data_IF_950525500192
#
_entry.id   IF_950525500192
#
_cell.length_a   1.000
_cell.length_b   1.000
_cell.length_c   1.000
_cell.angle_alpha   90.00
_cell.angle_beta   90.00
_cell.angle_gamma   90.00
#
_symmetry.space_group_name_H-M   'P 1'
#
loop_
_entity.id
_entity.type
_entity.pdbx_description
1 polymer ?
#
# COMPACT_ATOMS: atom_id res chain seq x y z
N UNK A 1 -2.41 8.25 -29.65
CA UNK A 1 -1.74 8.28 -28.20
C UNK A 1 -1.60 10.00 -27.35
N UNK A 2 -2.32 9.56 -26.93
CA UNK A 2 -2.56 11.48 -26.06
C UNK A 2 -1.67 10.96 -24.85
N UNK A 3 -0.93 11.17 -24.50
CA UNK A 3 0.06 11.84 -23.18
C UNK A 3 -1.01 12.28 -22.03
N UNK A 4 -1.49 11.66 -21.16
CA UNK A 4 -2.61 12.85 -20.10
C UNK A 4 -0.90 13.10 -19.18
N UNK A 5 -0.43 14.09 -19.33
CA UNK A 5 0.85 14.49 -18.39
C UNK A 5 0.55 14.72 -17.63
N UNK A 6 0.84 14.47 -16.39
CA UNK A 6 0.83 14.94 -14.91
C UNK A 6 0.78 16.24 -14.93
N UNK A 7 0.63 16.64 -13.70
CA UNK A 7 0.21 18.07 -13.26
C UNK A 7 -0.14 19.19 -13.79
N UNK A 8 -1.06 18.99 -15.02
CA UNK A 8 -1.86 19.83 -15.65
C UNK A 8 -2.91 21.20 -14.38
N UNK A 9 -2.38 21.06 -13.56
CA UNK A 9 -3.71 21.66 -12.51
C UNK A 9 -4.21 23.14 -13.54
N UNK A 10 -5.30 23.33 -13.48
CA UNK A 10 -5.87 24.64 -13.91
C UNK A 10 -5.57 26.01 -13.43
N UNK A 11 -5.21 26.32 -14.77
CA UNK A 11 -4.48 27.97 -14.35
C UNK A 11 -5.03 28.96 -13.44
N UNK A 12 -6.31 28.67 -13.22
CA UNK A 12 -6.64 29.75 -12.33
C UNK A 12 -6.95 29.13 -10.66
N UNK A 13 -6.45 28.62 -10.78
CA UNK A 13 -6.25 27.83 -8.90
C UNK A 13 -4.91 27.72 -8.26
N UNK A 14 -4.46 28.87 -8.50
CA UNK A 14 -3.46 29.17 -7.71
C UNK A 14 -3.87 29.77 -5.99
N UNK A 15 -4.86 29.81 -5.20
CA UNK A 15 -5.36 29.76 -3.99
C UNK A 15 -5.15 28.04 -3.22
N UNK A 16 -4.64 28.77 -2.31
CA UNK A 16 -4.24 27.26 -1.54
C UNK A 16 -5.37 26.86 -0.49
N UNK A 17 -6.85 28.02 -0.83
CA UNK A 17 -8.27 27.22 -0.34
C UNK A 17 -9.17 26.46 -1.58
N UNK A 18 -8.36 26.29 -2.39
CA UNK A 18 -9.35 25.63 -3.23
C UNK A 18 -9.34 24.28 -3.14
N UNK A 19 -10.21 23.44 -3.24
CA UNK A 19 -10.25 22.04 -3.21
C UNK A 19 -9.76 21.44 -4.11
N UNK A 20 -8.84 20.23 -4.44
CA UNK A 20 -8.32 19.45 -5.06
C UNK A 20 -9.43 18.82 -5.59
N UNK A 21 -9.51 18.59 -7.32
CA UNK A 21 -10.41 17.97 -7.75
C UNK A 21 -10.21 16.55 -8.04
N UNK A 22 -10.90 15.50 -7.71
CA UNK A 22 -10.42 14.06 -7.56
C UNK A 22 -11.54 13.10 -8.46
N UNK A 23 -11.39 12.98 -9.28
CA UNK A 23 -12.09 11.41 -10.37
C UNK A 23 -12.01 10.21 -10.13
N UNK A 24 -12.75 9.37 -9.63
CA UNK A 24 -12.51 7.87 -10.08
C UNK A 24 -12.60 7.42 -11.77
N UNK A 25 -11.69 7.14 -12.18
CA UNK A 25 -11.80 6.63 -13.31
C UNK A 25 -10.62 5.37 -14.02
N UNK A 26 -11.54 4.39 -14.90
CA UNK A 26 -9.95 3.18 -14.97
C UNK A 26 -8.80 3.65 -16.01
N UNK A 27 -9.11 5.21 -16.47
CA UNK A 27 -7.88 5.40 -17.39
C UNK A 27 -7.05 5.77 -16.18
N UNK A 28 -7.23 6.59 -15.15
CA UNK A 28 -6.33 7.07 -14.01
C UNK A 28 -4.97 6.29 -13.53
N UNK A 29 -4.41 7.02 -12.66
CA UNK A 29 -3.08 6.62 -12.33
C UNK A 29 -3.40 5.41 -11.12
N UNK A 30 -3.32 4.53 -11.03
CA UNK A 30 -2.97 3.61 -9.97
C UNK A 30 -3.04 4.03 -8.71
N UNK A 31 -3.97 3.80 -7.67
CA UNK A 31 -4.43 4.21 -6.35
C UNK A 31 -3.49 3.05 -5.46
N UNK A 32 -2.21 3.67 -4.46
CA UNK A 32 -1.65 3.16 -3.79
C UNK A 32 -1.21 3.95 -2.76
N UNK A 33 -0.44 3.60 -1.59
CA UNK A 33 -0.29 3.96 -0.27
C UNK A 33 0.29 5.45 -0.28
N UNK A 34 1.08 5.36 -1.38
CA UNK A 34 1.95 6.60 -1.18
C UNK A 34 0.89 7.67 -2.12
N UNK A 35 0.14 7.56 -2.78
CA UNK A 35 -0.84 7.92 -3.09
C UNK A 35 -1.76 8.52 -2.07
N UNK A 36 -2.33 7.65 -1.23
CA UNK A 36 -2.62 8.31 -0.31
C UNK A 36 -2.43 9.45 0.94
N UNK A 37 -1.05 8.91 0.88
CA UNK A 37 -0.35 9.91 1.57
C UNK A 37 -0.08 11.00 1.24
N UNK A 38 -0.55 11.50 -0.13
CA UNK A 38 -0.43 12.39 -1.35
C UNK A 38 -1.48 12.98 -0.51
N UNK A 39 -2.90 12.57 -1.27
CA UNK A 39 -4.09 13.35 -0.66
C UNK A 39 -4.50 13.50 0.50
N UNK A 40 -3.81 13.01 1.63
CA UNK A 40 -3.63 13.47 3.08
C UNK A 40 -3.08 14.30 3.52
N UNK A 41 -2.24 14.87 2.51
CA UNK A 41 -1.49 16.39 3.00
C UNK A 41 -2.47 17.26 2.15
N UNK A 42 -3.91 17.22 1.49
CA UNK A 42 -3.90 18.27 0.95
C UNK A 42 -5.44 18.34 1.98
N UNK A 43 -5.35 20.10 2.11
CA UNK A 43 -6.17 20.73 2.62
C UNK A 43 -8.17 20.34 2.64
N UNK A 44 -8.06 20.24 0.87
CA UNK A 44 -9.59 19.85 1.17
C UNK A 44 -9.08 19.02 -0.28
N UNK A 45 -10.47 17.65 -0.44
CA UNK A 45 -10.81 17.01 -1.65
C UNK A 45 -12.21 17.30 -1.99
N UNK A 46 -12.32 17.66 -3.20
CA UNK A 46 -13.54 17.52 -3.63
C UNK A 46 -13.43 16.13 -4.73
N UNK A 47 -14.60 14.81 -4.17
CA UNK A 47 -14.48 13.71 -5.08
C UNK A 47 -15.82 14.26 -5.88
N UNK A 48 -15.79 13.92 -7.44
CA UNK A 48 -16.77 14.11 -8.27
C UNK A 48 -17.24 12.32 -8.35
N UNK A 49 -18.06 12.17 -8.62
CA UNK A 49 -19.28 10.70 -8.73
C UNK A 49 -19.77 10.58 -10.06
N UNK A 50 -18.81 10.00 -11.07
CA UNK A 50 -20.15 9.89 -12.18
C UNK A 50 -21.48 9.23 -12.04
N UNK A 51 -22.36 8.73 -13.02
CA UNK A 51 -23.23 8.14 -13.10
C UNK A 51 -23.64 7.62 -14.64
N UNK A 52 -24.39 6.83 -14.49
CA UNK A 52 -24.62 6.02 -16.14
C UNK A 52 -22.81 5.56 -16.71
N UNK A 53 -23.25 5.51 -18.03
CA UNK A 53 -22.14 5.65 -18.85
C UNK A 53 -21.21 6.22 -18.89
N UNK A 54 -20.76 7.18 -18.31
CA UNK A 54 -19.58 7.95 -18.11
C UNK A 54 -19.91 9.81 -17.38
N UNK A 55 -18.59 10.41 -17.51
CA UNK A 55 -18.55 11.94 -17.41
C UNK A 55 -17.95 12.68 -19.06
N UNK A 56 -18.71 13.49 -19.09
CA UNK A 56 -18.25 14.33 -20.05
C UNK A 56 -16.58 14.02 -20.01
N UNK A 57 -16.38 14.03 -21.57
CA UNK A 57 -14.74 13.88 -21.70
C UNK A 57 -14.14 15.16 -20.87
N UNK A 58 -14.58 16.40 -21.70
CA UNK A 58 -14.20 17.94 -21.12
C UNK A 58 -14.38 18.24 -19.70
N UNK A 59 -14.86 17.65 -18.85
CA UNK A 59 -14.46 17.80 -16.94
C UNK A 59 -13.50 17.12 -16.87
N UNK A 60 -12.93 16.44 -17.33
CA UNK A 60 -11.51 15.49 -16.95
C UNK A 60 -10.90 16.88 -16.98
N UNK A 61 -10.42 17.45 -17.51
CA UNK A 61 -9.85 18.80 -17.93
C UNK A 61 -10.17 19.47 -16.24
N UNK A 62 -10.70 19.38 -15.26
CA UNK A 62 -10.78 20.14 -14.04
C UNK A 62 -10.38 19.53 -13.06
N UNK A 63 -9.93 18.18 -13.37
CA UNK A 63 -9.14 17.24 -12.46
C UNK A 63 -7.94 17.45 -12.03
N UNK A 64 -7.49 17.82 -11.05
CA UNK A 64 -6.25 17.69 -9.98
C UNK A 64 -5.68 15.97 -10.19
N UNK A 65 -6.56 15.30 -9.89
CA UNK A 65 -6.60 13.89 -10.08
C UNK A 65 -7.03 13.26 -10.56
N UNK A 66 -7.09 11.79 -11.58
CA UNK A 66 -7.73 11.21 -11.79
C UNK A 66 -6.94 9.53 -11.09
N UNK A 67 -7.90 8.61 -10.90
CA UNK A 67 -7.48 7.94 -9.96
C UNK A 67 -8.01 6.16 -10.16
N UNK A 68 -7.43 5.28 -10.71
CA UNK A 68 -7.69 4.28 -10.74
C UNK A 68 -7.39 3.16 -9.47
N UNK A 69 -8.87 2.18 -9.62
CA UNK A 69 -8.66 0.86 -8.17
C UNK A 69 -8.21 -0.03 -8.67
N UNK A 70 -8.16 0.34 -10.07
CA UNK A 70 -7.96 -1.62 -10.72
C UNK A 70 -8.27 -1.91 -12.05
N UNK A 71 -8.25 -2.60 -13.00
CA UNK A 71 -8.38 -3.07 -13.69
C UNK A 71 -10.08 -3.72 -14.12
N UNK A 72 -11.22 -2.85 -13.37
CA UNK A 72 -12.29 -3.82 -13.18
C UNK A 72 -13.21 -2.15 -13.04
N UNK A 73 -14.47 -2.45 -13.75
CA UNK A 73 -15.55 -1.39 -13.81
C UNK A 73 -16.68 -1.65 -12.53
N UNK A 74 -16.80 -0.55 -11.98
CA UNK A 74 -17.79 -0.39 -10.60
C UNK A 74 -19.17 0.62 -11.29
N UNK A 75 -20.47 -0.17 -10.27
CA UNK A 75 -21.28 0.85 -10.38
C UNK A 75 -21.63 2.35 -10.82
N UNK A 76 -20.48 2.87 -9.92
CA UNK A 76 -20.98 4.16 -9.72
C UNK A 76 -19.34 4.28 -8.92
N UNK A 77 -19.02 5.74 -9.02
CA UNK A 77 -17.93 6.17 -8.58
C UNK A 77 -17.81 6.59 -6.91
N UNK A 78 -19.08 6.55 -5.80
CA UNK A 78 -18.77 6.61 -4.60
C UNK A 78 -18.40 5.60 -3.62
N UNK A 79 -18.12 3.99 -3.93
CA UNK A 79 -17.88 2.76 -3.71
C UNK A 79 -16.26 3.38 -3.95
N UNK A 80 -15.51 3.72 -5.02
CA UNK A 80 -14.42 3.77 -5.27
C UNK A 80 -13.94 5.05 -4.29
N UNK A 81 -14.92 6.00 -4.50
CA UNK A 81 -13.97 7.62 -3.61
C UNK A 81 -14.21 7.44 -2.20
N UNK A 82 -14.98 6.24 -1.14
CA UNK A 82 -15.04 5.52 -0.37
C UNK A 82 -13.96 4.79 0.08
N UNK A 83 -13.52 4.11 -0.59
CA UNK A 83 -11.83 3.09 -0.94
C UNK A 83 -10.98 4.29 -0.90
N UNK A 84 -10.65 5.49 -1.17
CA UNK A 84 -9.63 6.59 -1.06
C UNK A 84 -9.95 7.22 -0.43
N UNK A 85 -10.92 7.86 0.51
CA UNK A 85 -11.11 8.36 1.57
C UNK A 85 -10.93 7.44 2.38
N UNK A 86 -11.10 6.50 2.58
CA UNK A 86 -11.09 5.57 4.01
C UNK A 86 -9.12 5.36 4.05
N UNK A 87 -8.56 5.63 3.05
CA UNK A 87 -7.51 5.07 2.90
C UNK A 87 -6.35 6.66 3.21
N UNK A 88 -6.88 7.84 3.00
CA UNK A 88 -6.39 8.56 2.67
C UNK A 88 -6.47 9.52 4.56
N UNK A 89 -7.99 9.16 4.54
CA UNK A 89 -8.17 9.98 5.86
C UNK A 89 -7.46 9.30 7.09
N UNK A 90 -7.02 7.53 7.33
CA UNK A 90 -6.47 6.94 8.11
C UNK A 90 -5.12 7.74 8.37
N UNK A 91 -4.46 8.43 7.63
CA UNK A 91 -3.44 8.56 7.58
C UNK A 91 -2.89 9.74 8.55
N UNK A 92 -4.10 10.32 8.79
CA UNK A 92 -4.12 12.02 9.38
C UNK A 92 -4.19 11.26 10.80
N UNK A 93 -3.22 12.19 11.54
CA UNK A 93 -3.39 12.21 13.13
C UNK A 93 -4.43 11.98 13.51
N UNK A 94 -4.03 11.21 15.15
CA UNK A 94 -5.35 11.00 15.98
C UNK A 94 -6.91 10.27 15.23
N UNK A 95 -6.46 10.09 14.00
CA UNK A 95 -7.99 9.27 13.51
C UNK A 95 -8.19 7.97 13.59
N UNK A 96 -7.02 7.14 13.99
CA UNK A 96 -6.70 5.77 14.33
C UNK A 96 -5.93 6.25 15.80
N UNK A 97 -6.89 5.53 16.84
CA UNK A 97 -6.52 5.96 18.00
C UNK A 97 -4.85 5.34 18.96
N UNK A 98 -3.84 5.33 18.22
CA UNK A 98 -2.48 5.69 18.42
C UNK A 98 -1.96 6.73 17.97
N UNK A 99 -1.25 7.32 18.84
CA UNK A 99 -0.70 8.65 18.51
C UNK A 99 -0.06 9.00 17.83
N UNK A 100 1.10 7.30 17.46
CA UNK A 100 2.19 7.47 16.50
C UNK A 100 1.34 7.31 14.95
N UNK A 101 -0.08 7.06 14.56
CA UNK A 101 -0.81 6.50 13.76
C UNK A 101 -0.36 4.96 13.43
N UNK A 102 -0.17 4.32 11.74
CA UNK A 102 0.15 2.88 11.40
C UNK A 102 1.22 2.91 10.94
N UNK A 103 2.27 2.81 11.82
CA UNK A 103 3.52 2.57 12.25
C UNK A 103 3.80 1.14 11.67
N UNK A 104 3.74 0.02 11.78
CA UNK A 104 3.61 -1.24 11.57
C UNK A 104 3.15 -1.83 10.45
N UNK A 105 2.00 -0.92 9.63
CA UNK A 105 1.11 -1.82 8.81
C UNK A 105 1.94 -1.95 7.26
N UNK A 106 1.20 -2.90 6.18
CA UNK A 106 1.23 -2.96 4.92
C UNK A 106 1.89 -1.84 4.35
N UNK A 107 2.65 -1.79 3.82
CA UNK A 107 3.10 -0.44 3.22
C UNK A 107 3.59 0.59 3.51
N UNK A 108 3.36 0.63 4.65
CA UNK A 108 4.09 1.84 5.77
C UNK A 108 5.52 1.58 5.26
N UNK A 109 6.05 0.61 5.91
CA UNK A 109 7.68 0.11 6.00
C UNK A 109 7.82 -0.13 4.72
N UNK A 110 7.18 -0.32 3.48
CA UNK A 110 7.64 -1.08 2.19
C UNK A 110 8.01 -2.25 1.96
N UNK A 111 6.95 -2.70 3.37
CA UNK A 111 6.64 -4.41 3.29
C UNK A 111 5.50 -4.80 3.62
N UNK A 112 4.75 -5.84 3.54
CA UNK A 112 3.81 -6.49 3.93
C UNK A 112 3.88 -6.97 5.43
N UNK A 113 2.98 -6.39 6.41
CA UNK A 113 2.73 -6.74 7.75
C UNK A 113 3.15 -8.30 8.23
N UNK A 114 3.43 -8.24 9.34
CA UNK A 114 4.06 -9.78 10.01
C UNK A 114 2.72 -10.28 10.21
N UNK A 115 2.00 -11.98 10.23
CA UNK A 115 1.17 -12.19 10.84
C UNK A 115 0.35 -11.66 11.92
N UNK A 116 -0.12 -11.67 12.05
CA UNK A 116 -1.60 -11.04 13.72
C UNK A 116 -2.06 -12.40 14.75
N UNK A 117 -2.39 -12.47 15.81
CA UNK A 117 -2.82 -13.65 16.04
C UNK A 117 -3.28 -13.08 17.19
N UNK A 118 -4.88 -13.63 17.67
CA UNK A 118 -5.88 -13.20 18.75
C UNK A 118 -6.15 -14.74 19.76
N UNK A 119 -6.80 -14.22 20.70
CA UNK A 119 -6.88 -15.37 21.61
C UNK A 119 -8.36 -16.64 20.92
N UNK A 120 -8.48 -17.61 21.32
CA UNK A 120 -7.49 -18.48 22.11
C UNK A 120 -6.01 -18.95 21.77
N UNK A 121 -5.07 -18.81 22.38
CA UNK A 121 -3.31 -19.30 22.14
C UNK A 121 -3.20 -20.40 21.45
N UNK A 122 -3.65 -21.47 21.64
CA UNK A 122 -4.66 -22.88 20.67
C UNK A 122 -6.01 -23.27 19.84
N UNK A 123 -5.97 -22.54 18.68
CA UNK A 123 -7.33 -22.95 18.23
C UNK A 123 -7.34 -24.39 17.19
N UNK A 124 -7.70 -25.30 17.46
CA UNK A 124 -7.97 -26.57 16.88
C UNK A 124 -6.29 -27.15 16.51
N UNK A 125 -5.65 -27.04 17.21
CA UNK A 125 -4.06 -27.66 16.96
C UNK A 125 -3.04 -26.74 16.46
N UNK A 126 -3.49 -25.24 15.94
CA UNK A 126 -2.56 -23.99 15.43
C UNK A 126 -2.43 -23.22 16.53
N UNK A 127 -1.32 -23.38 17.05
CA UNK A 127 -0.79 -22.44 17.90
C UNK A 127 -0.34 -20.95 17.74
N UNK A 128 -0.51 -20.12 18.71
CA UNK A 128 0.30 -19.22 18.43
C UNK A 128 1.79 -19.28 18.94
N UNK A 129 2.88 -18.77 18.30
CA UNK A 129 4.38 -18.57 18.55
C UNK A 129 4.45 -18.37 19.60
N UNK A 130 5.26 -19.21 20.21
CA UNK A 130 5.96 -19.03 21.87
C UNK A 130 6.60 -17.96 21.80
N UNK A 131 7.58 -17.57 20.76
CA UNK A 131 7.95 -16.09 20.72
C UNK A 131 7.07 -14.81 21.39
N UNK A 132 6.01 -15.00 20.54
CA UNK A 132 4.95 -13.64 21.01
C UNK A 132 4.63 -13.31 22.25
N UNK A 133 4.42 -14.52 23.42
CA UNK A 133 4.10 -14.90 24.79
C UNK A 133 5.01 -14.81 25.23
N UNK A 134 6.16 -14.44 25.07
CA UNK A 134 7.85 -14.82 26.07
C UNK A 134 8.17 -13.72 26.95
N UNK A 135 7.26 -12.48 26.54
CA UNK A 135 7.47 -11.09 27.15
C UNK A 135 8.76 -10.51 26.83
N UNK A 136 9.64 -11.53 25.51
CA UNK A 136 10.98 -10.87 25.48
C UNK A 136 10.58 -10.02 23.60
N UNK A 137 10.65 -8.46 24.01
CA UNK A 137 10.48 -7.21 23.10
C UNK A 137 11.48 -7.66 22.31
N UNK A 138 13.07 -7.37 22.42
CA UNK A 138 13.65 -7.77 21.18
C UNK A 138 13.42 -9.12 20.50
N UNK A 139 13.62 -10.12 20.75
CA UNK A 139 12.66 -11.55 20.22
C UNK A 139 11.55 -11.33 19.36
N UNK A 140 10.54 -10.67 19.79
CA UNK A 140 9.35 -10.65 19.41
C UNK A 140 9.81 -9.39 18.14
N UNK A 141 10.33 -8.48 18.13
CA UNK A 141 10.75 -7.36 17.03
C UNK A 141 11.16 -8.27 15.87
N UNK A 142 12.03 -8.90 16.16
CA UNK A 142 13.03 -9.60 15.27
C UNK A 142 12.40 -10.80 14.81
N UNK A 143 11.45 -11.45 15.37
CA UNK A 143 10.33 -12.33 15.26
C UNK A 143 9.49 -11.50 13.37
N UNK A 144 8.73 -10.53 13.90
CA UNK A 144 7.97 -9.57 13.37
C UNK A 144 8.55 -9.51 11.81
N UNK A 145 9.23 -8.94 12.47
CA UNK A 145 10.38 -8.47 11.11
C UNK A 145 10.90 -9.31 10.15
N UNK A 146 11.40 -10.75 10.99
CA UNK A 146 11.36 -11.85 9.47
C UNK A 146 10.47 -12.45 9.10
N UNK A 147 9.02 -12.42 9.83
CA UNK A 147 8.10 -12.86 9.28
C UNK A 147 7.37 -11.89 8.10
N UNK A 148 7.61 -10.68 8.50
CA UNK A 148 7.11 -9.66 7.46
C UNK A 148 8.32 -9.66 6.01
N UNK A 149 9.17 -9.72 6.23
CA UNK A 149 10.04 -9.86 5.20
C UNK A 149 9.78 -11.30 4.39
N UNK A 150 9.57 -12.42 4.77
CA UNK A 150 8.98 -13.99 4.40
C UNK A 150 7.69 -13.89 3.58
N UNK A 151 6.62 -12.69 4.40
CA UNK A 151 5.37 -13.09 3.87
C UNK A 151 5.66 -12.13 2.32
N UNK A 152 6.39 -10.99 2.55
CA UNK A 152 6.85 -9.94 1.28
C UNK A 152 7.42 -10.38 0.67
N UNK A 153 8.37 -11.42 0.64
CA UNK A 153 9.22 -12.23 -0.61
C UNK A 153 8.48 -13.37 -0.83
N UNK A 154 7.46 -14.21 -0.45
CA UNK A 154 6.38 -15.06 -1.31
C UNK A 154 5.48 -14.53 -1.72
N UNK A 155 4.54 -13.58 -1.17
CA UNK A 155 3.32 -12.98 -1.91
C UNK A 155 3.52 -11.20 -2.71
N UNK A 156 5.02 -10.77 -2.46
CA UNK A 156 5.40 -9.46 -3.72
C UNK A 156 6.23 -9.35 -3.11
N UNK A 157 7.10 -9.92 -4.24
CA UNK A 157 8.69 -9.99 -4.35
C UNK A 157 8.97 -8.57 -5.12
N UNK A 158 8.74 -7.74 -5.69
CA UNK A 158 8.00 -6.81 -6.14
C UNK A 158 8.37 -5.84 -4.85
N UNK A 159 7.70 -5.84 -3.88
CA UNK A 159 8.33 -4.67 -2.87
C UNK A 159 9.48 -5.25 -2.03
N UNK A 160 10.21 -6.24 -2.17
CA UNK A 160 11.20 -6.39 -1.98
C UNK A 160 12.52 -5.98 -2.59
N UNK A 161 12.39 -6.23 -3.87
CA UNK A 161 13.14 -5.18 -4.98
C UNK A 161 13.20 -3.88 -4.86
N UNK A 162 11.96 -2.86 -4.56
CA UNK A 162 12.08 -1.85 -4.14
C UNK A 162 12.63 -1.42 -2.91
N UNK A 163 12.56 -2.47 -2.15
CA UNK A 163 12.89 -1.70 -1.08
C UNK A 163 14.39 -2.33 -0.75
N UNK A 164 14.89 -2.92 -1.71
CA UNK A 164 16.53 -3.42 -1.85
C UNK A 164 16.98 -2.08 -2.84
N UNK A 165 16.55 -1.83 -3.54
CA UNK A 165 16.82 -0.88 -4.70
C UNK A 165 16.89 0.94 -3.79
N UNK A 166 16.02 1.22 -2.61
CA UNK A 166 15.63 2.17 -2.36
C UNK A 166 16.91 2.19 -0.77
N UNK A 167 17.64 0.83 -0.55
CA UNK A 167 18.54 1.12 0.45
C UNK A 167 17.44 0.89 1.89
N UNK A 168 16.27 0.17 1.93
CA UNK A 168 15.61 0.32 3.06
C UNK A 168 15.85 -1.30 3.86
N UNK A 169 16.89 -1.82 3.09
CA UNK A 169 16.95 -3.42 3.69
C UNK A 169 18.08 -3.54 4.40
N UNK A 170 17.94 -3.71 5.72
CA UNK A 170 19.21 -3.53 6.81
C UNK A 170 20.43 -5.29 6.52
N UNK A 171 21.29 -5.51 6.81
CA UNK A 171 22.79 -6.38 6.43
C UNK A 171 22.01 -7.51 7.23
N UNK A 172 20.93 -7.58 8.12
CA UNK A 172 20.06 -8.41 8.69
C UNK A 172 19.11 -9.18 8.03
N UNK A 173 18.21 -7.95 7.50
CA UNK A 173 17.57 -8.36 6.66
C UNK A 173 17.62 -9.43 5.35
N UNK A 174 18.86 -8.77 4.46
CA UNK A 174 19.53 -9.25 3.45
C UNK A 174 20.18 -10.57 3.92
N UNK A 175 20.75 -10.62 5.05
CA UNK A 175 21.00 -12.21 5.75
C UNK A 175 19.75 -13.22 5.56
N UNK A 176 18.70 -12.64 6.23
CA UNK A 176 17.82 -13.67 6.46
C UNK A 176 16.80 -13.98 4.95
N UNK A 177 16.72 -12.99 4.22
CA UNK A 177 16.24 -13.62 2.69
C UNK A 177 17.33 -14.23 1.74
N UNK A 178 18.14 -14.18 2.03
CA UNK A 178 19.36 -15.04 1.74
C UNK A 178 19.29 -16.47 1.92
N UNK A 179 18.41 -16.51 3.38
CA UNK A 179 18.01 -17.94 3.65
C UNK A 179 17.13 -18.82 3.18
N UNK A 180 15.68 -17.70 2.91
CA UNK A 180 14.83 -17.79 2.23
C UNK A 180 14.94 -18.47 0.97
N UNK A 181 15.83 -18.16 0.24
CA UNK A 181 15.98 -18.73 -1.15
C UNK A 181 16.35 -20.02 -1.25
N UNK A 182 15.62 -21.05 -1.58
CA UNK A 182 16.05 -22.27 -2.35
C UNK A 182 17.44 -22.75 -2.78
N UNK A 183 18.32 -23.50 -2.09
CA UNK A 183 19.49 -23.64 -2.34
C UNK A 183 19.21 -23.84 -4.03
N UNK A 184 20.46 -23.14 -4.77
CA UNK A 184 20.76 -23.64 -6.52
C UNK A 184 20.27 -24.72 -6.39
N UNK A 185 19.50 -25.59 -7.31
CA UNK A 185 19.16 -27.07 -7.38
C UNK A 185 20.86 -26.74 -8.17
N UNK A 186 21.78 -27.86 -7.72
CA UNK A 186 22.42 -28.30 -8.39
C UNK A 186 22.51 -28.81 -9.94
N UNK A 187 22.66 -28.34 -10.87
CA UNK A 187 23.10 -29.08 -12.17
C UNK A 187 23.16 -30.12 -12.12
N UNK A 188 22.06 -31.33 -12.65
CA UNK A 188 22.30 -32.30 -12.65
C UNK A 188 23.42 -32.43 -13.85
N UNK A 189 24.59 -32.69 -13.16
CA UNK A 189 25.51 -33.98 -13.79
C UNK A 189 25.00 -35.00 -14.98
N UNK A 190 25.04 -34.44 -16.49
CA UNK A 190 25.04 -35.59 -17.70
C UNK A 190 26.47 -36.63 -17.47
N UNK A 191 25.28 -37.68 -16.89
CA UNK A 191 25.52 -39.16 -16.86
C UNK A 191 25.54 -39.16 -18.25
N UNK A 192 26.86 -39.69 -19.01
CA UNK A 192 26.63 -40.38 -20.63
C UNK A 192 26.25 -41.54 -20.56
#
# INVERSE_FOLDING_TARGET
MVEFGGDAGCPDRASSAAPQIVFLAPQGRPFDDAYADKLAAADHLLFICGHYEGIDERVYALADHVISLGDYVLTSGELASMVVIDAAVRKLPGVLGAADGPVDESFTSGLLEYPQYTRPADFRGMRVPEVLTSGNHAAIARWRREQSLARTAAARPDLIAAAEAAGRLAPADQKFLKLLEPAPTGAAEGVS
#
